data_IF_735234306484
#
_entry.id   IF_735234306484
#
_cell.length_a   1.000
_cell.length_b   1.000
_cell.length_c   1.000
_cell.angle_alpha   90.00
_cell.angle_beta   90.00
_cell.angle_gamma   90.00
#
_symmetry.space_group_name_H-M   'P 1'
#
loop_
_entity.id
_entity.type
_entity.pdbx_description
1 polymer ?
#
# COMPACT_ATOMS: atom_id res chain seq x y z
N UNK A 1 -19.17 -14.77 -11.36
CA UNK A 1 -18.44 -13.95 -11.69
C UNK A 1 -17.49 -13.45 -10.86
N UNK A 2 -16.11 -14.00 -10.59
CA UNK A 2 -15.52 -13.16 -9.46
C UNK A 2 -15.00 -12.01 -9.72
N UNK A 3 -14.66 -11.80 -8.77
CA UNK A 3 -14.25 -10.25 -9.23
C UNK A 3 -12.59 -10.50 -9.09
N UNK A 4 -11.85 -10.35 -10.67
CA UNK A 4 -10.56 -10.34 -10.13
C UNK A 4 -9.61 -9.34 -10.16
N UNK A 5 -8.91 -9.38 -9.09
CA UNK A 5 -8.02 -8.08 -8.62
C UNK A 5 -7.06 -8.14 -9.70
N UNK A 6 -6.49 -7.28 -10.84
CA UNK A 6 -5.34 -7.75 -11.57
C UNK A 6 -4.39 -7.33 -10.94
N UNK A 7 -3.75 -7.32 -9.90
CA UNK A 7 -2.57 -6.95 -9.24
C UNK A 7 -2.72 -8.17 -8.08
N UNK A 8 -1.04 -8.55 -8.44
CA UNK A 8 -0.57 -9.69 -7.59
C UNK A 8 -0.35 -8.98 -6.29
N UNK A 9 -0.22 -9.82 -5.21
CA UNK A 9 0.54 -9.59 -4.62
C UNK A 9 1.56 -8.56 -4.02
N UNK A 10 2.70 -9.19 -4.70
CA UNK A 10 4.13 -8.41 -5.29
C UNK A 10 3.39 -7.05 -5.85
N UNK A 11 2.85 -7.00 -6.38
CA UNK A 11 2.37 -5.50 -6.87
C UNK A 11 1.90 -4.84 -5.62
N UNK A 12 0.96 -5.37 -4.79
CA UNK A 12 0.50 -4.44 -3.84
C UNK A 12 1.43 -4.30 -2.84
N UNK A 13 2.34 -5.11 -2.18
CA UNK A 13 3.42 -4.95 -1.54
C UNK A 13 4.64 -3.74 -2.51
N UNK A 14 4.71 -3.75 -3.47
CA UNK A 14 5.63 -2.90 -3.90
C UNK A 14 5.09 -1.19 -3.63
N UNK A 15 3.24 -1.33 -3.85
CA UNK A 15 3.07 -0.30 -4.03
C UNK A 15 3.02 0.74 -2.32
N UNK A 16 2.52 -0.21 -1.79
CA UNK A 16 2.68 0.14 -0.45
C UNK A 16 4.11 0.66 0.44
N UNK A 17 5.17 -0.15 -0.51
CA UNK A 17 6.62 0.55 -0.02
C UNK A 17 6.77 1.34 -1.31
N UNK A 18 6.54 1.72 -1.91
CA UNK A 18 6.88 3.24 -2.56
C UNK A 18 6.42 4.28 -1.67
N UNK A 19 4.94 4.06 -1.19
CA UNK A 19 3.98 4.91 -1.04
C UNK A 19 4.79 5.50 0.86
N UNK A 20 5.51 4.70 1.24
CA UNK A 20 6.43 4.54 2.10
C UNK A 20 7.33 5.50 2.13
N UNK A 21 8.05 5.04 1.27
CA UNK A 21 9.49 5.83 0.93
C UNK A 21 8.77 7.39 0.53
N UNK A 22 7.61 7.57 -0.39
CA UNK A 22 7.05 8.75 -0.49
C UNK A 22 6.39 9.67 0.93
N UNK A 23 6.24 8.97 1.50
CA UNK A 23 5.48 9.61 3.07
C UNK A 23 6.83 10.18 3.65
N UNK A 24 7.83 9.35 3.24
CA UNK A 24 9.18 10.09 4.32
C UNK A 24 10.04 11.35 3.70
N UNK A 25 9.43 11.61 2.31
CA UNK A 25 9.86 12.88 1.63
C UNK A 25 9.08 13.77 1.37
N UNK A 26 7.88 13.68 1.55
CA UNK A 26 6.26 14.73 0.98
C UNK A 26 6.34 15.32 2.64
N UNK A 27 5.89 16.47 2.42
CA UNK A 27 5.17 17.18 3.44
C UNK A 27 3.81 17.66 3.24
N UNK A 28 3.32 18.21 4.35
CA UNK A 28 2.09 19.12 3.96
C UNK A 28 1.13 18.06 3.21
N UNK A 29 0.45 19.33 2.26
CA UNK A 29 -0.98 18.24 1.16
C UNK A 29 -0.38 17.02 0.64
N UNK A 30 0.41 17.18 0.19
CA UNK A 30 1.15 16.19 -0.38
C UNK A 30 1.32 14.52 0.58
N UNK A 31 1.84 14.89 1.74
CA UNK A 31 1.89 13.80 2.58
C UNK A 31 0.74 13.04 2.89
N UNK A 32 -0.36 13.95 2.79
CA UNK A 32 -1.60 13.81 3.69
C UNK A 32 -2.30 12.89 2.89
N UNK A 33 -1.80 13.39 1.36
CA UNK A 33 -3.12 12.30 0.14
C UNK A 33 -2.07 10.96 0.13
N UNK A 34 -0.60 10.87 0.20
CA UNK A 34 0.28 9.91 0.28
C UNK A 34 -0.38 9.28 1.56
N UNK A 35 -0.65 9.06 2.86
CA UNK A 35 -0.73 8.62 3.72
C UNK A 35 -2.27 8.22 3.98
N UNK A 36 -3.16 8.80 3.10
CA UNK A 36 -4.53 8.44 2.60
C UNK A 36 -4.90 7.33 1.96
N UNK A 37 -3.96 7.31 0.75
CA UNK A 37 -3.75 6.42 -0.39
C UNK A 37 -2.75 5.06 0.75
N UNK A 38 -1.94 5.23 1.43
CA UNK A 38 -1.23 4.19 2.23
C UNK A 38 -2.19 3.58 3.10
N UNK A 39 -2.81 4.34 3.75
CA UNK A 39 -3.97 3.66 4.54
C UNK A 39 -5.31 2.93 3.69
N UNK A 40 -5.20 2.90 3.22
CA UNK A 40 -6.59 2.49 2.02
C UNK A 40 -5.53 0.71 1.82
N UNK A 41 -4.27 1.32 1.24
CA UNK A 41 -3.85 -0.49 0.81
C UNK A 41 -3.53 -1.42 2.13
N UNK A 42 -3.22 -0.45 3.16
CA UNK A 42 -2.94 -1.47 4.56
C UNK A 42 -4.42 -2.22 4.51
N UNK A 43 -5.53 -1.47 4.44
CA UNK A 43 -6.33 -1.74 4.86
C UNK A 43 -6.91 -2.90 3.67
N UNK A 44 -6.72 -2.71 2.37
CA UNK A 44 -6.86 -3.90 1.43
C UNK A 44 -6.29 -5.14 1.93
N UNK A 45 -4.86 -5.40 2.33
CA UNK A 45 -3.68 -6.11 3.21
C UNK A 45 -4.12 -6.73 3.68
N UNK A 46 -4.67 -6.10 4.94
CA UNK A 46 -5.05 -7.05 5.99
C UNK A 46 -6.54 -7.88 5.53
N UNK A 47 -7.47 -7.09 4.97
CA UNK A 47 -8.46 -7.59 4.83
C UNK A 47 -8.34 -9.08 3.70
N UNK A 48 -7.58 -8.90 3.03
CA UNK A 48 -7.32 -9.91 2.31
C UNK A 48 -5.93 -11.28 2.96
N UNK A 49 -5.80 -10.74 4.38
CA UNK A 49 -4.77 -11.76 4.73
C UNK A 49 -2.91 -11.88 4.61
N UNK A 50 -3.07 -10.68 3.75
CA UNK A 50 -1.38 -10.54 3.00
C UNK A 50 -0.44 -9.99 4.48
N UNK A 51 0.20 -10.60 4.61
CA UNK A 51 1.03 -9.99 5.32
C UNK A 51 2.53 -9.58 4.61
N UNK A 52 3.14 -8.62 5.00
CA UNK A 52 4.57 -8.55 4.62
C UNK A 52 5.40 -9.37 5.36
N UNK A 53 6.69 -10.00 4.72
CA UNK A 53 7.43 -10.58 5.03
C UNK A 53 8.50 -9.39 6.02
N UNK A 54 8.82 -9.79 7.09
CA UNK A 54 10.11 -9.20 7.88
C UNK A 54 11.08 -9.12 7.10
N UNK A 55 12.01 -7.58 7.05
CA UNK A 55 13.15 -7.96 6.61
C UNK A 55 13.57 -7.42 5.15
N UNK A 56 12.24 -7.14 4.97
CA UNK A 56 12.11 -6.78 3.27
C UNK A 56 12.94 -5.25 3.31
#
# INVERSE_FOLDING_TARGET
>A
MEMHIPVSIGELIDKITILQIKASRFQGEALAHVQQELNLLEQVRLEAGISIPEGL
#
